data_IF_865529514246
#
_entry.id   IF_865529514246
#
_cell.length_a   1.000
_cell.length_b   1.000
_cell.length_c   1.000
_cell.angle_alpha   90.00
_cell.angle_beta   90.00
_cell.angle_gamma   90.00
#
_symmetry.space_group_name_H-M   'P 1'
#
loop_
_entity.id
_entity.type
_entity.pdbx_description
1 polymer ?
#
# COMPACT_ATOMS: atom_id res chain seq x y z
N UNK A 1 -4.05 13.07 -10.13
CA UNK A 1 -2.68 12.27 -11.25
C UNK A 1 -3.45 11.05 -11.64
N UNK A 2 -3.20 10.87 -13.22
CA UNK A 2 -4.56 10.31 -13.86
C UNK A 2 -3.48 8.62 -13.70
N UNK A 3 -4.33 7.91 -13.69
CA UNK A 3 -4.13 6.67 -13.13
C UNK A 3 -3.35 5.61 -14.11
N UNK A 4 -3.10 6.01 -15.55
CA UNK A 4 -2.03 6.28 -16.68
C UNK A 4 -0.37 6.22 -15.92
N UNK A 5 -0.50 6.64 -15.45
CA UNK A 5 1.00 6.72 -14.70
C UNK A 5 1.57 6.27 -13.80
N UNK A 6 0.71 5.49 -12.91
CA UNK A 6 1.57 4.26 -12.39
C UNK A 6 1.84 3.04 -12.93
N UNK A 7 2.86 2.37 -12.09
CA UNK A 7 2.85 1.08 -12.47
C UNK A 7 1.94 0.25 -12.56
N UNK A 8 1.92 -0.72 -13.40
CA UNK A 8 1.16 -1.94 -13.27
C UNK A 8 0.27 -2.45 -11.68
N UNK A 9 1.50 -2.79 -11.07
CA UNK A 9 1.41 -2.89 -9.95
C UNK A 9 0.91 -2.00 -8.99
N UNK A 10 0.93 -0.92 -8.95
CA UNK A 10 0.45 0.05 -8.18
C UNK A 10 -0.67 0.54 -8.31
N UNK A 11 -1.72 0.20 -9.67
CA UNK A 11 -2.84 0.10 -10.50
C UNK A 11 -3.55 -1.12 -9.69
N UNK A 12 -2.94 -2.43 -9.37
CA UNK A 12 -3.23 -3.29 -8.83
C UNK A 12 -3.97 -2.88 -7.51
N UNK A 13 -2.76 -2.78 -6.62
CA UNK A 13 -2.71 -2.16 -5.49
C UNK A 13 -4.17 -1.47 -5.48
N UNK A 14 -4.49 -0.26 -6.20
CA UNK A 14 -5.36 0.76 -5.61
C UNK A 14 -6.76 0.43 -6.21
N UNK A 15 -6.81 -0.73 -7.12
CA UNK A 15 -7.80 -1.61 -7.21
C UNK A 15 -8.37 -2.35 -6.12
N UNK A 16 -7.76 -3.16 -5.53
CA UNK A 16 -7.76 -3.92 -4.50
C UNK A 16 -7.75 -2.92 -3.10
N UNK A 17 -7.32 -1.42 -2.80
CA UNK A 17 -7.58 -0.92 -1.75
C UNK A 17 -9.20 -0.26 -1.67
N UNK A 18 -9.88 0.08 -3.09
CA UNK A 18 -10.72 0.50 -2.87
C UNK A 18 -11.88 -0.74 -2.94
N UNK A 19 -11.64 -2.00 -2.19
CA UNK A 19 -12.66 -2.62 -1.79
C UNK A 19 -12.48 -2.76 -0.31
N UNK A 20 -11.55 -2.52 0.49
CA UNK A 20 -11.08 -2.07 1.73
C UNK A 20 -10.58 -0.63 2.03
N UNK A 21 -11.29 0.62 1.68
CA UNK A 21 -10.46 1.64 2.00
C UNK A 21 -10.07 2.11 3.47
N UNK A 22 -10.71 1.64 4.44
CA UNK A 22 -10.62 2.06 5.61
C UNK A 22 -9.27 0.60 6.39
N UNK A 23 -9.15 -0.31 5.52
CA UNK A 23 -8.39 -1.20 6.07
C UNK A 23 -7.06 -1.09 5.77
N UNK A 24 -5.97 -1.62 6.76
CA UNK A 24 -4.62 -1.10 6.48
C UNK A 24 -4.63 -2.89 4.96
N UNK A 25 -3.81 -2.71 3.62
CA UNK A 25 -3.77 -3.14 2.86
C UNK A 25 -2.14 -3.69 3.13
N UNK A 26 -1.88 -5.21 3.67
CA UNK A 26 -0.41 -6.12 3.31
C UNK A 26 -0.28 -6.28 2.01
N UNK A 27 0.21 -5.68 0.83
CA UNK A 27 0.59 -6.14 -0.19
C UNK A 27 1.60 -7.19 -0.14
N UNK A 28 1.65 -8.09 -0.76
CA UNK A 28 2.68 -9.60 -0.72
C UNK A 28 3.16 -9.14 -2.11
N UNK A 29 5.13 -8.63 -1.33
CA UNK A 29 6.19 -8.33 -2.35
C UNK A 29 6.84 -9.20 -2.38
N UNK A 30 7.07 -10.59 -3.00
CA UNK A 30 7.99 -11.17 -2.80
C UNK A 30 7.58 -12.09 -1.40
N UNK A 31 9.04 -12.25 -0.41
CA UNK A 31 8.76 -12.61 0.67
C UNK A 31 8.75 -12.02 2.10
N UNK A 32 8.17 -10.33 1.62
CA UNK A 32 8.21 -9.67 2.28
C UNK A 32 5.99 -9.03 2.09
N UNK A 33 5.49 -8.42 3.34
CA UNK A 33 4.15 -7.71 2.89
C UNK A 33 4.71 -6.12 3.10
N UNK A 34 4.17 -5.22 2.40
CA UNK A 34 4.60 -4.37 1.84
C UNK A 34 2.98 -3.06 2.19
N UNK A 35 3.09 -1.90 3.01
CA UNK A 35 2.14 -1.12 2.76
C UNK A 35 2.74 0.29 1.82
N UNK A 36 1.59 0.95 1.45
CA UNK A 36 1.70 1.69 0.45
C UNK A 36 1.18 3.23 0.79
N UNK A 37 1.63 4.01 0.62
CA UNK A 37 1.20 5.56 1.11
C UNK A 37 1.00 5.95 2.18
N UNK A 38 -0.62 6.01 2.38
CA UNK A 38 -1.08 6.50 3.92
C UNK A 38 -0.75 5.09 5.29
N UNK A 39 -1.12 3.88 4.04
CA UNK A 39 -1.43 2.55 5.27
C UNK A 39 0.43 2.46 5.40
N UNK A 40 1.36 2.79 4.30
CA UNK A 40 2.79 3.06 4.78
C UNK A 40 3.16 3.91 6.33
N UNK A 41 2.94 5.13 6.00
CA UNK A 41 2.84 5.80 7.16
C UNK A 41 1.98 5.25 8.40
N UNK A 42 1.10 4.75 8.42
CA UNK A 42 0.43 4.25 9.59
C UNK A 42 1.00 3.55 10.07
N UNK A 43 1.22 2.35 9.38
CA UNK A 43 2.27 1.32 9.84
C UNK A 43 3.62 1.20 10.54
N UNK A 44 4.18 2.43 9.94
CA UNK A 44 5.42 2.99 10.42
C UNK A 44 5.43 3.53 11.73
N UNK A 45 4.09 4.22 11.85
CA UNK A 45 3.61 4.62 13.53
C UNK A 45 3.49 3.75 14.27
N UNK A 46 2.27 2.92 13.66
CA UNK A 46 1.95 1.68 14.68
C UNK A 46 2.56 0.72 15.43
N UNK A 47 3.29 -0.08 14.34
CA UNK A 47 4.19 -1.37 14.64
C UNK A 47 5.78 -1.26 14.85
N UNK A 48 5.92 0.84 14.80
CA UNK A 48 7.57 0.56 15.37
C UNK A 48 8.57 0.38 14.04
N UNK A 49 8.17 0.35 12.46
CA UNK A 49 8.89 -0.08 11.47
C UNK A 49 9.28 1.21 10.60
N UNK A 50 10.54 0.98 9.97
CA UNK A 50 11.29 1.61 9.23
C UNK A 50 9.86 2.47 8.23
N UNK A 51 10.08 3.54 7.79
CA UNK A 51 9.31 4.38 6.76
C UNK A 51 10.55 4.67 5.34
N UNK A 52 10.08 3.67 4.24
CA UNK A 52 11.12 4.20 3.22
C UNK A 52 10.46 4.72 2.07
#
# INVERSE_FOLDING_TARGET
MSDQDLTPMMRQYHAVKQEAPDALLLFRLGDFYELFFEDAVTASRELEITLT
#
